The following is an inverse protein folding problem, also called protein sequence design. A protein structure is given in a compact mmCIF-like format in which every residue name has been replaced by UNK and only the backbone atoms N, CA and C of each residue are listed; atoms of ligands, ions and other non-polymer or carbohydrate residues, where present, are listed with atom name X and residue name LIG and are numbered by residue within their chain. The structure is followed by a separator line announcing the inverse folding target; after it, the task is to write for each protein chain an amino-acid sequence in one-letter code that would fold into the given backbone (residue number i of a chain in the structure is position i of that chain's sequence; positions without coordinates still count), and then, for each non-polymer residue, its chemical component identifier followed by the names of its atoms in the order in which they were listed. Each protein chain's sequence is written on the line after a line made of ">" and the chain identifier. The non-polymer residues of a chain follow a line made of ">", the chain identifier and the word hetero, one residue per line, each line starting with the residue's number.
data_IF_174855310515
#
_entry.id   IF_174855310515
#
_cell.length_a   1.000
_cell.length_b   1.000
_cell.length_c   1.000
_cell.angle_alpha   90.00
_cell.angle_beta   90.00
_cell.angle_gamma   90.00
#
_symmetry.space_group_name_H-M   'P 1'
#
loop_
_entity.id
_entity.type
_entity.pdbx_description
1 polymer ?
#
# COMPACT_ATOMS: atom_id res chain seq x y z
N UNK A 1 -16.69 29.01 23.01
CA UNK A 1 -17.25 28.33 21.91
C UNK A 1 -15.70 27.15 21.74
N UNK A 2 -15.91 26.39 21.67
CA UNK A 2 -14.43 25.23 21.26
C UNK A 2 -15.21 25.05 19.85
N UNK A 3 -13.98 24.84 18.42
CA UNK A 3 -14.22 24.91 17.17
C UNK A 3 -14.72 23.46 16.81
N UNK A 4 -15.60 23.18 16.54
CA UNK A 4 -16.31 21.68 16.32
C UNK A 4 -15.23 21.12 15.11
N UNK A 5 -13.77 20.66 15.30
CA UNK A 5 -13.03 19.66 14.44
C UNK A 5 -14.42 18.59 14.56
N UNK A 6 -14.90 18.16 13.27
CA UNK A 6 -15.66 17.03 13.05
C UNK A 6 -14.75 16.08 12.89
N UNK A 7 -14.26 14.76 14.20
CA UNK A 7 -12.85 14.16 14.02
C UNK A 7 -13.71 12.57 13.74
N UNK A 8 -13.24 12.68 12.68
CA UNK A 8 -13.70 10.22 12.38
C UNK A 8 -13.07 9.43 13.92
N UNK A 9 -11.78 10.31 14.10
CA UNK A 9 -11.16 9.07 15.30
C UNK A 9 -10.78 10.35 16.35
N UNK A 10 -11.56 10.48 17.69
CA UNK A 10 -11.82 11.66 18.47
C UNK A 10 -11.13 10.78 19.51
N UNK A 11 -10.36 11.00 20.57
CA UNK A 11 -9.84 10.65 21.86
C UNK A 11 -11.52 10.38 22.88
N UNK A 12 -11.52 9.68 23.76
CA UNK A 12 -12.29 9.51 25.10
C UNK A 12 -13.23 10.77 25.26
N UNK A 13 -12.26 12.08 25.03
CA UNK A 13 -12.58 13.56 25.57
C UNK A 13 -12.95 14.27 24.60
N UNK A 14 -13.26 13.44 23.26
CA UNK A 14 -13.60 14.14 21.81
C UNK A 14 -12.16 15.05 21.54
N UNK A 15 -11.37 14.98 21.70
CA UNK A 15 -10.16 15.75 20.84
C UNK A 15 -9.17 14.94 20.36
N UNK A 16 -8.38 15.69 19.37
CA UNK A 16 -7.10 15.16 18.76
C UNK A 16 -6.71 14.04 19.56
N UNK A 17 -6.51 12.75 19.26
CA UNK A 17 -5.29 11.60 19.80
C UNK A 17 -3.89 12.40 19.63
N UNK A 18 -3.39 12.36 20.60
CA UNK A 18 -1.64 12.40 20.72
C UNK A 18 -1.07 11.37 19.75
N UNK A 19 -0.06 11.48 19.31
CA UNK A 19 0.21 10.58 18.24
C UNK A 19 1.20 9.07 19.16
N UNK A 20 2.03 10.02 20.38
CA UNK A 20 2.62 9.22 21.09
C UNK A 20 1.99 8.13 21.76
N UNK A 21 0.28 8.59 22.52
CA UNK A 21 -0.65 7.69 23.29
C UNK A 21 -1.14 6.71 22.63
N UNK A 22 -1.16 7.14 20.94
CA UNK A 22 -1.95 6.47 19.80
C UNK A 22 -0.87 5.07 20.22
N UNK A 23 0.34 5.45 19.94
CA UNK A 23 1.96 4.30 19.87
C UNK A 23 2.01 3.38 20.88
N UNK A 24 1.56 4.09 22.09
CA UNK A 24 1.86 3.10 23.40
C UNK A 24 0.67 2.16 23.32
N UNK A 25 -0.15 2.53 22.72
CA UNK A 25 -1.48 1.77 22.97
C UNK A 25 -1.02 0.45 21.53
N UNK A 26 -0.92 1.53 20.47
CA UNK A 26 -0.29 -0.07 19.61
C UNK A 26 0.57 -1.18 19.99
N UNK A 27 1.64 -0.32 20.92
CA UNK A 27 3.08 -1.50 21.65
C UNK A 27 1.88 -2.11 22.60
N UNK A 28 1.25 -2.13 23.53
CA UNK A 28 0.10 -2.65 24.51
C UNK A 28 -0.13 -3.84 23.50
N UNK A 29 -1.38 -3.04 22.91
CA UNK A 29 -1.77 -4.52 21.62
C UNK A 29 -1.51 -5.33 20.77
N UNK A 30 -0.17 -4.85 20.65
CA UNK A 30 0.79 -5.64 19.64
C UNK A 30 1.83 -7.14 20.66
N UNK A 31 1.88 -6.05 21.86
CA UNK A 31 2.61 -7.22 23.06
C UNK A 31 1.20 -8.35 23.21
N UNK A 32 0.13 -8.27 23.68
CA UNK A 32 -1.06 -8.92 23.92
C UNK A 32 -1.35 -9.74 22.41
N UNK A 33 -1.21 -9.53 21.47
CA UNK A 33 -0.90 -9.96 20.38
C UNK A 33 -0.03 -11.17 19.93
N UNK A 34 1.28 -10.92 20.71
CA UNK A 34 2.57 -11.88 20.52
C UNK A 34 2.83 -11.59 19.09
N UNK A 35 2.79 -10.11 18.41
CA UNK A 35 2.86 -9.73 17.54
C UNK A 35 4.55 -9.02 17.46
N UNK A 36 5.28 -9.67 16.49
CA UNK A 36 7.08 -9.19 16.22
C UNK A 36 7.25 -7.46 16.83
N UNK A 37 8.51 -7.04 17.26
CA UNK A 37 8.75 -5.88 17.73
C UNK A 37 8.50 -4.62 16.80
N UNK A 38 9.18 -5.03 15.52
CA UNK A 38 9.28 -4.03 14.12
C UNK A 38 8.02 -4.49 13.47
N UNK A 39 6.56 -4.69 13.70
CA UNK A 39 5.45 -4.74 13.27
C UNK A 39 5.45 -3.53 13.71
N UNK A 40 5.54 -1.89 12.98
CA UNK A 40 4.72 -0.80 13.15
C UNK A 40 3.61 -0.16 12.24
N UNK A 41 3.22 1.02 12.66
CA UNK A 41 1.86 1.63 11.66
C UNK A 41 2.64 1.42 10.02
N UNK A 42 3.67 2.08 10.17
CA UNK A 42 4.21 1.92 8.46
C UNK A 42 4.45 0.13 7.86
N UNK A 43 4.48 -0.73 8.87
CA UNK A 43 3.98 -2.10 8.36
C UNK A 43 2.61 -2.76 7.89
N UNK A 44 1.65 -1.57 8.26
CA UNK A 44 0.35 -1.62 7.82
C UNK A 44 0.53 -1.00 6.54
N UNK A 45 0.84 0.08 5.71
CA UNK A 45 0.96 0.44 4.99
C UNK A 45 1.58 -0.12 3.53
N UNK A 46 2.92 -1.10 4.45
CA UNK A 46 4.01 -2.00 3.56
C UNK A 46 2.24 -3.16 3.10
N UNK A 47 1.85 -3.58 3.90
CA UNK A 47 0.89 -4.37 3.39
C UNK A 47 -0.13 -4.12 2.84
N UNK A 48 -0.90 -3.09 2.53
CA UNK A 48 -2.00 -2.35 1.71
C UNK A 48 -1.13 -2.58 0.02
N UNK A 49 -0.03 -2.02 0.50
CA UNK A 49 0.80 -1.44 -1.34
C UNK A 49 0.80 -3.44 -1.51
N UNK A 50 1.46 -4.02 -0.79
CA UNK A 50 1.49 -5.73 -1.24
C UNK A 50 0.35 -6.13 -1.69
N UNK A 51 -0.76 -5.82 -1.07
CA UNK A 51 -2.16 -6.42 -1.64
C UNK A 51 -2.76 -6.15 -2.70
N UNK A 52 -2.34 -4.80 -3.04
CA UNK A 52 -2.79 -3.94 -4.42
C UNK A 52 -1.69 -4.21 -5.28
N UNK A 53 -0.52 -4.49 -4.91
CA UNK A 53 0.72 -5.33 -6.38
C UNK A 53 -0.02 -6.81 -6.58
N UNK A 54 -0.51 -7.61 -5.64
CA UNK A 54 -0.90 -8.97 -5.45
C UNK A 54 -2.24 -8.86 -6.40
N UNK A 55 -2.79 -8.28 -6.38
CA UNK A 55 -3.87 -7.85 -7.07
C UNK A 55 -3.97 -7.39 -8.50
N UNK A 56 -2.47 -7.03 -8.60
CA UNK A 56 -1.96 -6.82 -10.01
C UNK A 56 -1.81 -5.41 -10.59
N UNK A 57 -2.71 -4.67 -9.60
CA UNK A 57 -3.12 -2.83 -9.76
C UNK A 57 -1.62 -2.66 -10.20
N UNK A 58 -1.46 -1.28 -11.12
CA UNK A 58 -0.58 -0.86 -11.43
C UNK A 58 0.39 -0.08 -10.10
N UNK A 59 0.87 0.28 -10.71
CA UNK A 59 2.05 1.37 -9.17
C UNK A 59 1.38 2.94 -9.05
N UNK A 60 0.92 3.14 -10.34
CA UNK A 60 0.06 4.28 -9.87
C UNK A 60 -1.42 4.20 -9.27
N UNK A 61 -1.98 3.41 -9.27
CA UNK A 61 -3.22 3.42 -8.86
C UNK A 61 -2.63 2.75 -7.02
N UNK A 62 -1.63 2.07 -7.44
CA UNK A 62 -1.18 1.90 -5.53
C UNK A 62 -0.56 3.25 -5.10
N UNK A 63 -0.20 4.00 -5.92
CA UNK A 63 0.15 5.47 -5.46
C UNK A 63 -0.15 6.33 -5.08
N UNK A 64 -1.74 6.63 -5.54
CA UNK A 64 -2.94 7.01 -5.44
C UNK A 64 -3.50 7.01 -4.25
N UNK A 65 -3.93 5.39 -3.94
CA UNK A 65 -4.36 4.97 -2.64
C UNK A 65 -3.45 5.08 -1.55
N UNK A 66 -2.01 5.29 -1.72
CA UNK A 66 -1.14 5.68 -0.81
C UNK A 66 -0.96 6.81 -0.16
N UNK A 67 -1.18 7.69 -1.09
CA UNK A 67 -1.00 9.52 -1.05
C UNK A 67 0.23 9.54 -1.70
N UNK A 68 0.90 9.27 -2.18
CA UNK A 68 2.27 8.83 -2.52
C UNK A 68 2.58 10.31 -3.40
N UNK A 69 3.32 11.62 -3.35
CA UNK A 69 3.51 12.47 -4.27
C UNK A 69 4.54 12.04 -5.37
N UNK A 70 5.27 10.98 -5.14
CA UNK A 70 5.99 10.60 -6.40
C UNK A 70 5.93 9.08 -6.62
N UNK A 71 5.20 8.99 -7.33
CA UNK A 71 4.92 7.36 -7.84
C UNK A 71 5.92 6.16 -7.88
N UNK A 72 7.34 6.96 -8.39
CA UNK A 72 8.52 6.34 -7.97
C UNK A 72 9.13 5.51 -6.74
N UNK A 73 8.69 6.11 -5.77
CA UNK A 73 8.78 5.39 -4.65
C UNK A 73 8.11 3.94 -4.63
N UNK A 74 7.08 4.39 -5.27
CA UNK A 74 5.77 2.81 -5.16
C UNK A 74 6.16 2.26 -5.54
N UNK A 75 6.87 2.26 -6.50
CA UNK A 75 7.38 1.15 -7.55
C UNK A 75 8.75 0.95 -7.36
N UNK A 76 9.20 1.22 -6.14
CA UNK A 76 10.81 0.83 -5.84
C UNK A 76 10.82 0.22 -5.04
N UNK A 77 9.78 0.45 -3.99
CA UNK A 77 9.67 -0.83 -2.37
C UNK A 77 8.52 -1.80 -2.34
N UNK A 78 7.28 -1.65 -3.27
CA UNK A 78 6.20 -2.16 -3.23
C UNK A 78 5.97 -3.29 -4.00
N UNK A 79 6.61 -2.99 -5.29
CA UNK A 79 6.36 -4.21 -6.72
C UNK A 79 7.62 -4.64 -6.61
N UNK A 80 7.12 -5.83 -6.75
CA UNK A 80 7.99 -6.84 -5.92
C UNK A 80 8.55 -7.48 -7.64
N UNK A 81 10.46 -7.75 -7.61
CA UNK A 81 10.72 -7.56 -9.01
C UNK A 81 11.11 -8.90 -9.27
N UNK A 82 10.37 -9.44 -10.24
CA UNK A 82 11.02 -10.63 -10.62
C UNK A 82 10.01 -11.62 -10.82
N UNK A 83 8.46 -11.66 -10.61
CA UNK A 83 7.75 -12.34 -11.08
C UNK A 83 6.72 -12.52 -12.41
N UNK A 84 6.70 -13.93 -12.36
CA UNK A 84 6.35 -14.65 -13.54
C UNK A 84 4.55 -13.67 -14.30
N UNK A 85 4.79 -13.19 -15.14
CA UNK A 85 3.47 -11.81 -15.14
C UNK A 85 2.82 -12.98 -16.30
N UNK A 86 2.27 -13.73 -16.35
CA UNK A 86 1.45 -14.57 -17.98
C UNK A 86 0.86 -13.51 -18.53
N UNK A 87 0.11 -12.33 -17.87
CA UNK A 87 -0.55 -11.67 -18.90
C UNK A 87 0.80 -10.39 -19.60
N UNK A 88 1.69 -10.74 -19.08
CA UNK A 88 2.98 -9.97 -20.33
C UNK A 88 3.31 -10.67 -21.34
N UNK A 89 3.89 -12.09 -20.77
CA UNK A 89 3.94 -13.23 -21.90
C UNK A 89 2.81 -13.04 -22.96
N UNK A 90 1.28 -13.31 -23.09
CA UNK A 90 0.84 -13.12 -23.70
C UNK A 90 0.19 -11.81 -24.27
N UNK A 91 0.71 -10.93 -23.75
CA UNK A 91 0.80 -9.65 -24.63
C UNK A 91 1.63 -9.48 -25.29
N UNK A 92 3.06 -10.28 -24.87
CA UNK A 92 4.34 -10.16 -25.76
C UNK A 92 3.99 -11.44 -26.94
N UNK A 93 3.16 -12.20 -26.83
CA UNK A 93 2.59 -13.21 -28.06
C UNK A 93 2.24 -13.39 -28.80
N UNK A 94 1.31 -12.08 -28.42
CA UNK A 94 0.31 -11.36 -29.54
C UNK A 94 0.64 -10.71 -30.15
N UNK A 95 1.58 -9.83 -29.48
CA UNK A 95 2.36 -8.35 -30.52
C UNK A 95 3.17 -8.99 -31.45
N UNK A 96 4.35 -10.42 -31.16
CA UNK A 96 5.16 -11.33 -31.81
C UNK A 96 4.35 -11.71 -32.89
N UNK A 97 2.64 -12.50 -32.89
CA UNK A 97 2.48 -13.08 -33.79
C UNK A 97 1.58 -12.11 -34.91
N UNK A 98 1.47 -10.98 -34.23
CA UNK A 98 0.77 -9.76 -35.22
C UNK A 98 2.09 -9.33 -36.24
N UNK A 99 2.94 -8.94 -35.78
CA UNK A 99 3.93 -8.61 -36.46
C UNK A 99 4.66 -9.50 -37.29
N UNK A 100 4.71 -11.03 -37.09
CA UNK A 100 4.80 -11.29 -38.21
C UNK A 100 3.74 -11.91 -39.28
N UNK A 101 2.72 -11.94 -39.09
CA UNK A 101 1.30 -11.50 -39.82
C UNK A 101 1.22 -10.40 -40.86
N UNK A 102 2.24 -9.38 -40.51
CA UNK A 102 2.20 -8.06 -41.46
C UNK A 102 3.12 -8.44 -42.69
N UNK A 103 4.80 -9.52 -42.06
CA UNK A 103 5.08 -9.29 -43.04
C UNK A 103 5.28 -10.05 -44.03
N UNK A 104 3.95 -11.08 -44.27
CA UNK A 104 4.04 -12.12 -45.31
C UNK A 104 2.32 -11.80 -46.31
#
# INVERSE_FOLDING_TARGET
>A
MRPRVDLVFPSAVWTLRDPQNVGHEWQRVRTALGLAEDITAHSFRHAVATILDDAGLSARITADVLGHADPAMTQRHYMARGRTHHAAAAALDQAVASASRAAN
#
